data_IF_370429227911
#
_entry.id   IF_370429227911
#
_cell.length_a   1.000
_cell.length_b   1.000
_cell.length_c   1.000
_cell.angle_alpha   90.00
_cell.angle_beta   90.00
_cell.angle_gamma   90.00
#
_symmetry.space_group_name_H-M   'P 1'
#
loop_
_entity.id
_entity.type
_entity.pdbx_description
1 polymer ?
#
# COMPACT_ATOMS: atom_id res chain seq x y z
N UNK A 1 -63.97 4.42 -10.87
CA UNK A 1 -62.61 4.55 -11.34
C UNK A 1 -62.39 5.86 -10.95
N UNK A 2 -61.89 6.26 -10.17
CA UNK A 2 -61.38 7.82 -9.59
C UNK A 2 -60.61 8.48 -10.21
N UNK A 3 -61.16 9.32 -10.93
CA UNK A 3 -60.00 10.52 -12.13
C UNK A 3 -58.97 11.06 -11.26
N UNK A 4 -59.02 11.10 -10.13
CA UNK A 4 -57.67 11.81 -9.54
C UNK A 4 -56.95 10.85 -9.20
N UNK A 5 -56.75 9.68 -9.33
CA UNK A 5 -55.46 8.87 -9.04
C UNK A 5 -54.67 8.75 -10.85
N UNK A 6 -55.54 8.94 -11.87
CA UNK A 6 -54.53 9.06 -12.99
C UNK A 6 -53.63 10.19 -13.05
N UNK A 7 -54.02 11.89 -12.96
CA UNK A 7 -53.14 12.61 -12.92
C UNK A 7 -51.57 12.76 -11.94
N UNK A 8 -52.29 12.10 -10.49
CA UNK A 8 -50.83 11.70 -9.77
C UNK A 8 -50.04 10.38 -10.09
N UNK A 9 -50.70 9.29 -10.81
CA UNK A 9 -50.24 8.65 -11.26
C UNK A 9 -48.57 9.08 -12.07
N UNK A 10 -49.89 10.28 -13.56
CA UNK A 10 -49.23 10.88 -14.65
C UNK A 10 -47.48 11.29 -14.04
N UNK A 11 -47.94 12.50 -13.43
CA UNK A 11 -46.65 13.31 -12.16
C UNK A 11 -45.87 12.37 -11.78
N UNK A 12 -46.40 11.45 -10.33
CA UNK A 12 -45.16 10.22 -10.25
C UNK A 12 -44.22 9.81 -11.52
N UNK A 13 -44.83 9.52 -12.49
CA UNK A 13 -44.62 8.95 -13.76
C UNK A 13 -43.20 9.76 -14.51
N UNK A 14 -43.86 11.42 -14.43
CA UNK A 14 -42.48 12.18 -14.81
C UNK A 14 -41.43 12.04 -14.46
N UNK A 15 -42.16 12.79 -12.61
CA UNK A 15 -40.62 12.65 -11.93
C UNK A 15 -40.12 11.63 -11.48
N UNK A 16 -40.50 10.17 -12.33
CA UNK A 16 -39.22 9.39 -12.04
C UNK A 16 -38.25 9.07 -13.32
N UNK A 17 -39.12 9.27 -14.47
CA UNK A 17 -38.30 9.56 -15.49
C UNK A 17 -37.30 10.24 -15.41
N UNK A 18 -37.43 12.10 -14.91
CA UNK A 18 -36.48 13.08 -14.72
C UNK A 18 -35.45 12.59 -13.86
N UNK A 19 -35.65 11.91 -13.36
CA UNK A 19 -34.39 11.64 -11.67
C UNK A 19 -33.80 10.68 -12.89
N UNK A 20 -34.63 9.78 -13.47
CA UNK A 20 -34.11 8.66 -14.12
C UNK A 20 -32.84 9.53 -15.36
N UNK A 21 -33.73 10.35 -15.99
CA UNK A 21 -32.76 11.08 -16.99
C UNK A 21 -30.98 11.64 -16.34
N UNK A 22 -31.08 12.97 -15.22
CA UNK A 22 -31.00 13.57 -14.34
C UNK A 22 -29.15 12.25 -13.83
N UNK A 23 -29.67 10.69 -13.23
CA UNK A 23 -28.74 9.88 -13.07
C UNK A 23 -27.93 9.37 -14.57
N UNK A 24 -28.62 9.22 -15.90
CA UNK A 24 -27.87 9.17 -16.43
C UNK A 24 -26.75 10.03 -17.45
N UNK A 25 -27.17 11.36 -16.86
CA UNK A 25 -27.44 12.26 -17.56
C UNK A 25 -25.41 12.63 -16.49
N UNK A 26 -25.70 12.33 -15.52
CA UNK A 26 -24.47 12.67 -14.60
C UNK A 26 -23.16 11.14 -14.74
N UNK A 27 -24.35 9.97 -14.94
CA UNK A 27 -23.20 9.10 -14.92
C UNK A 27 -22.44 9.33 -16.21
N UNK A 28 -23.02 9.58 -17.85
CA UNK A 28 -22.45 10.21 -18.48
C UNK A 28 -21.30 10.62 -18.34
N UNK A 29 -21.38 12.13 -17.88
CA UNK A 29 -20.54 13.26 -17.51
C UNK A 29 -19.19 12.71 -16.53
N UNK A 30 -19.30 11.69 -15.53
CA UNK A 30 -18.67 11.49 -14.16
C UNK A 30 -17.69 10.45 -14.92
N UNK A 31 -17.95 9.86 -16.12
CA UNK A 31 -16.95 8.82 -16.98
C UNK A 31 -16.00 9.64 -17.90
N UNK A 32 -16.02 11.16 -17.81
CA UNK A 32 -14.79 11.62 -18.90
C UNK A 32 -13.86 12.16 -17.65
N UNK A 33 -12.98 11.65 -18.63
CA UNK A 33 -11.09 12.13 -18.26
C UNK A 33 -10.49 12.68 -19.57
N UNK A 34 -9.88 13.56 -19.17
CA UNK A 34 -8.66 14.47 -20.00
C UNK A 34 -7.32 13.76 -19.71
N UNK A 35 -6.45 13.75 -21.13
CA UNK A 35 -5.44 13.62 -20.68
C UNK A 35 -4.72 14.83 -21.47
N UNK A 36 -3.94 15.47 -20.16
CA UNK A 36 -2.82 16.52 -21.13
C UNK A 36 -0.93 16.67 -20.64
N UNK A 37 -0.65 16.53 -21.63
CA UNK A 37 0.67 16.89 -21.43
C UNK A 37 1.52 18.20 -21.01
N UNK A 38 2.20 18.61 -20.12
CA UNK A 38 2.34 20.11 -19.92
C UNK A 38 3.89 19.46 -19.07
N UNK A 39 4.23 20.44 -19.59
CA UNK A 39 6.07 20.46 -18.95
C UNK A 39 6.53 18.86 -19.00
N UNK A 40 6.56 18.31 -19.25
CA UNK A 40 7.50 17.03 -19.92
C UNK A 40 6.26 15.92 -18.38
N UNK A 41 5.25 16.25 -18.06
CA UNK A 41 4.26 14.98 -17.37
C UNK A 41 2.85 15.27 -18.06
N UNK A 42 2.42 13.99 -17.98
CA UNK A 42 1.27 13.68 -18.56
C UNK A 42 0.26 13.94 -17.27
N UNK A 43 -1.17 15.08 -17.33
CA UNK A 43 -2.28 15.38 -16.44
C UNK A 43 -2.97 14.46 -16.58
N UNK A 44 -3.44 14.07 -15.94
CA UNK A 44 -5.00 12.78 -15.78
C UNK A 44 -5.80 14.07 -14.92
N UNK A 45 -6.75 14.15 -15.38
CA UNK A 45 -8.18 15.56 -15.49
C UNK A 45 -9.74 14.49 -14.98
N UNK A 46 -10.11 14.62 -14.29
CA UNK A 46 -11.61 14.54 -14.10
C UNK A 46 -12.77 15.79 -14.29
N UNK A 47 -13.47 15.43 -14.48
CA UNK A 47 -14.97 15.94 -14.72
C UNK A 47 -15.38 16.66 -16.18
N UNK A 48 -16.06 18.09 -16.26
CA UNK A 48 -16.74 18.62 -17.35
C UNK A 48 -15.81 19.38 -17.92
N UNK A 49 -16.10 20.17 -19.21
CA UNK A 49 -15.47 21.37 -19.64
C UNK A 49 -15.60 22.48 -19.27
N UNK A 50 -15.23 22.48 -18.50
CA UNK A 50 -14.99 24.10 -17.85
C UNK A 50 -14.09 24.01 -16.81
N UNK A 51 -13.33 25.61 -16.75
CA UNK A 51 -12.03 26.04 -15.97
C UNK A 51 -12.77 25.26 -14.76
N UNK A 52 -13.47 25.69 -13.76
CA UNK A 52 -14.15 25.50 -12.79
C UNK A 52 -14.34 24.06 -12.57
N UNK A 53 -14.51 23.39 -13.22
CA UNK A 53 -15.67 21.87 -13.42
C UNK A 53 -14.56 21.03 -13.09
N UNK A 54 -13.24 21.15 -14.07
CA UNK A 54 -12.27 19.42 -13.46
C UNK A 54 -11.61 19.48 -12.29
N UNK A 55 -11.16 18.58 -11.93
CA UNK A 55 -10.25 18.37 -10.73
C UNK A 55 -8.85 17.16 -11.33
N UNK A 56 -7.63 17.76 -11.05
CA UNK A 56 -6.69 17.00 -11.39
C UNK A 56 -6.38 15.77 -10.64
N UNK A 57 -6.62 14.34 -11.05
CA UNK A 57 -6.03 13.36 -10.30
C UNK A 57 -5.05 13.19 -10.28
N UNK A 58 -4.03 13.49 -10.83
CA UNK A 58 -2.88 12.77 -11.02
C UNK A 58 -1.67 13.88 -11.86
N UNK A 59 -0.60 13.94 -11.92
CA UNK A 59 0.38 13.76 -12.85
C UNK A 59 1.71 13.39 -12.68
N UNK A 60 1.88 12.40 -14.13
CA UNK A 60 2.73 11.67 -14.21
C UNK A 60 4.28 12.38 -14.72
N UNK A 61 5.25 12.77 -14.62
CA UNK A 61 6.27 12.99 -14.99
C UNK A 61 6.89 12.01 -16.18
N UNK A 62 7.16 12.55 -17.36
CA UNK A 62 8.01 11.21 -18.24
C UNK A 62 6.93 10.08 -18.77
N UNK A 63 5.79 10.60 -18.60
CA UNK A 63 4.58 9.73 -19.31
C UNK A 63 4.04 10.33 -20.68
N UNK A 64 4.23 9.60 -21.32
CA UNK A 64 3.66 10.38 -22.61
C UNK A 64 2.39 10.50 -23.17
N UNK A 65 1.88 11.20 -23.68
CA UNK A 65 0.39 11.41 -24.30
C UNK A 65 -0.39 9.90 -25.22
N UNK A 66 -1.32 9.35 -24.92
CA UNK A 66 -1.06 8.26 -25.76
C UNK A 66 -2.28 8.44 -27.12
N UNK A 67 -1.52 8.07 -28.43
CA UNK A 67 -1.34 8.48 -29.62
C UNK A 67 -2.58 7.68 -30.24
N UNK A 68 -3.79 7.40 -30.91
CA UNK A 68 -3.99 9.26 -31.32
C UNK A 68 -4.16 10.17 -30.19
N UNK A 69 -4.04 11.33 -29.75
CA UNK A 69 -4.77 12.10 -28.53
C UNK A 69 -6.26 12.02 -29.00
N UNK A 70 -6.80 11.96 -28.22
CA UNK A 70 -8.29 12.04 -27.88
C UNK A 70 -8.94 13.00 -27.36
N UNK A 71 -10.19 13.67 -27.79
CA UNK A 71 -10.64 15.13 -26.69
C UNK A 71 -11.24 14.56 -25.20
N UNK A 72 -11.49 12.91 -25.64
CA UNK A 72 -12.29 12.39 -24.23
C UNK A 72 -11.47 11.03 -24.11
N UNK A 73 -11.26 10.53 -22.73
CA UNK A 73 -10.98 9.31 -22.49
C UNK A 73 -11.83 8.74 -21.26
N UNK A 74 -11.67 7.26 -21.33
CA UNK A 74 -12.69 6.59 -20.20
C UNK A 74 -11.31 6.43 -19.18
N UNK A 75 -11.72 6.25 -18.01
CA UNK A 75 -11.02 5.44 -16.82
C UNK A 75 -9.84 4.09 -17.63
N UNK A 76 -10.88 3.21 -18.16
CA UNK A 76 -9.96 2.16 -18.21
C UNK A 76 -8.48 2.48 -19.40
N UNK A 77 -8.61 3.63 -20.09
CA UNK A 77 -7.54 3.98 -20.97
C UNK A 77 -6.52 5.00 -20.49
N UNK A 78 -6.34 5.60 -19.09
CA UNK A 78 -6.26 6.34 -18.45
C UNK A 78 -5.04 5.77 -17.26
N UNK A 79 -6.29 5.07 -16.52
CA UNK A 79 -5.37 4.65 -15.11
C UNK A 79 -4.62 3.55 -15.46
N UNK A 80 -4.66 2.38 -16.53
CA UNK A 80 -3.48 1.92 -16.44
C UNK A 80 -1.83 2.36 -16.58
N UNK A 81 -2.36 3.47 -17.11
CA UNK A 81 -0.98 4.25 -17.43
C UNK A 81 -0.43 5.07 -16.12
N UNK A 82 -1.01 5.14 -14.96
CA UNK A 82 -1.04 5.90 -13.92
C UNK A 82 -0.62 5.16 -13.07
N UNK A 83 -1.33 3.26 -13.49
CA UNK A 83 -0.97 2.27 -12.05
C UNK A 83 0.49 2.00 -12.91
N UNK A 84 0.61 1.71 -14.05
CA UNK A 84 2.15 1.33 -14.21
C UNK A 84 3.50 2.49 -13.96
N UNK A 85 3.21 3.74 -14.00
CA UNK A 85 3.87 4.89 -13.36
C UNK A 85 4.31 4.56 -11.95
N UNK A 86 3.08 3.84 -11.43
CA UNK A 86 3.26 4.12 -9.85
C UNK A 86 4.20 2.86 -9.36
N UNK A 87 3.74 2.01 -10.07
CA UNK A 87 4.22 0.34 -10.10
C UNK A 87 5.77 0.67 -10.11
N UNK A 88 6.44 1.14 -11.76
CA UNK A 88 7.29 1.34 -12.02
C UNK A 88 8.69 2.64 -11.18
N UNK A 89 7.28 3.50 -10.32
CA UNK A 89 8.46 4.11 -9.11
C UNK A 89 8.39 3.49 -8.05
N UNK A 90 7.54 2.60 -7.67
CA UNK A 90 7.99 1.49 -6.54
C UNK A 90 9.26 0.82 -6.66
N UNK A 91 9.44 0.74 -7.61
CA UNK A 91 10.52 -0.52 -8.46
C UNK A 91 11.51 -0.06 -8.17
N UNK A 92 11.72 1.80 -8.74
CA UNK A 92 12.93 2.27 -8.72
C UNK A 92 13.54 2.29 -7.44
N UNK A 93 12.52 2.90 -6.02
CA UNK A 93 13.14 3.09 -4.89
C UNK A 93 13.53 1.93 -4.15
N UNK A 94 12.89 0.85 -4.60
CA UNK A 94 13.44 0.01 -4.57
C UNK A 94 14.78 -0.98 -4.71
N UNK A 95 15.37 -0.58 -5.94
CA UNK A 95 16.19 -0.73 -6.24
C UNK A 95 17.63 -0.22 -6.27
N UNK A 96 18.03 0.47 -5.18
CA UNK A 96 18.92 0.89 -3.98
C UNK A 96 19.97 0.45 -3.71
N UNK A 97 21.23 0.88 -3.24
CA UNK A 97 22.84 0.48 -3.04
C UNK A 97 22.35 0.37 -1.69
N UNK A 98 21.55 1.36 -1.09
CA UNK A 98 21.48 1.73 0.41
C UNK A 98 20.18 1.19 0.89
N UNK A 99 19.63 0.97 2.17
CA UNK A 99 18.22 0.85 2.78
C UNK A 99 17.27 1.40 1.59
N UNK A 100 16.10 0.61 1.29
CA UNK A 100 15.35 0.84 0.56
C UNK A 100 14.52 1.81 1.17
N UNK A 101 13.94 2.92 0.33
CA UNK A 101 12.61 3.58 0.66
C UNK A 101 11.43 2.93 1.20
N UNK A 102 11.37 1.87 1.97
CA UNK A 102 9.80 1.25 2.72
C UNK A 102 8.73 2.36 2.28
N UNK A 103 8.98 3.29 3.02
CA UNK A 103 7.65 4.38 2.80
C UNK A 103 7.48 4.86 1.22
N UNK A 104 7.78 5.30 0.71
CA UNK A 104 8.16 5.54 -0.64
C UNK A 104 7.57 4.65 -1.80
N UNK A 105 8.42 3.45 -1.11
CA UNK A 105 7.16 1.99 -1.90
C UNK A 105 6.12 1.86 -1.74
N UNK A 106 5.74 1.79 -0.68
CA UNK A 106 4.52 1.48 0.08
C UNK A 106 3.45 2.31 -0.53
N UNK A 107 3.77 4.30 -0.68
CA UNK A 107 3.11 5.55 -1.08
C UNK A 107 2.55 5.01 -2.29
N UNK A 108 3.77 4.60 -3.12
CA UNK A 108 4.02 4.56 -4.66
C UNK A 108 2.97 3.19 -5.18
N UNK A 109 2.53 1.93 -4.43
CA UNK A 109 1.94 0.56 -4.79
C UNK A 109 0.54 1.29 -3.78
N UNK A 110 0.46 1.81 -2.60
CA UNK A 110 -1.14 2.53 -2.57
C UNK A 110 -1.51 3.44 -3.80
N UNK A 111 -0.67 4.17 -4.21
CA UNK A 111 -1.03 5.32 -5.55
C UNK A 111 -1.56 4.36 -6.73
N UNK A 112 -0.83 3.47 -6.60
CA UNK A 112 -0.88 2.14 -8.13
C UNK A 112 -2.19 1.53 -7.75
N UNK A 113 -2.40 1.13 -6.88
CA UNK A 113 -3.63 0.77 -6.38
C UNK A 113 -4.59 1.39 -6.32
N UNK A 114 -4.92 2.91 -6.05
CA UNK A 114 -5.99 3.81 -6.29
C UNK A 114 -6.30 3.52 -8.17
N UNK A 115 -5.39 3.34 -9.04
CA UNK A 115 -5.46 3.35 -10.23
C UNK A 115 -5.66 2.01 -10.96
N UNK A 116 -6.15 0.85 -9.75
CA UNK A 116 -5.93 -0.82 -10.15
C UNK A 116 -7.63 -0.58 -11.04
N UNK A 117 -7.85 -1.36 -11.89
CA UNK A 117 -8.75 -1.25 -12.74
C UNK A 117 -9.38 -2.85 -13.01
N UNK A 118 -8.43 -3.85 -12.72
CA UNK A 118 -8.84 -5.23 -12.42
C UNK A 118 -8.53 -5.99 -11.55
N UNK A 119 -9.37 -6.73 -10.47
CA UNK A 119 -9.20 -7.53 -9.28
C UNK A 119 -7.46 -8.62 -9.79
N UNK A 120 -7.20 -8.44 -10.62
CA UNK A 120 -5.61 -9.15 -11.11
C UNK A 120 -4.93 -8.20 -10.36
N UNK A 121 -4.57 -6.22 -10.66
CA UNK A 121 -4.00 -5.75 -10.80
C UNK A 121 -4.01 -5.56 -9.01
N UNK A 122 -5.09 -5.30 -8.79
CA UNK A 122 -5.21 -5.13 -7.20
C UNK A 122 -4.58 -6.15 -6.19
N UNK A 123 -4.58 -7.28 -6.42
CA UNK A 123 -4.08 -8.66 -5.93
C UNK A 123 -2.95 -8.19 -6.57
N UNK A 124 -2.16 -8.36 -7.07
CA UNK A 124 -0.59 -7.79 -7.39
C UNK A 124 -0.45 -6.61 -6.47
N UNK A 125 -0.77 -5.88 -5.98
CA UNK A 125 -0.14 -4.63 -5.58
C UNK A 125 -0.74 -4.72 -4.22
N UNK A 126 -1.21 -5.63 -3.37
CA UNK A 126 -1.59 -5.92 -2.48
C UNK A 126 -0.37 -7.64 -2.01
N UNK A 127 0.04 -8.09 -2.80
CA UNK A 127 1.08 -8.97 -2.69
C UNK A 127 1.89 -8.44 -2.28
N UNK A 128 2.55 -7.34 -3.24
CA UNK A 128 4.05 -6.51 -3.17
C UNK A 128 3.54 -5.82 -1.82
N UNK A 129 2.73 -5.11 -1.38
CA UNK A 129 2.25 -3.99 -0.34
C UNK A 129 3.19 -4.68 1.14
N UNK A 130 1.62 -6.61 0.93
CA UNK A 130 2.51 -7.44 2.10
C UNK A 130 3.97 -7.88 2.14
N UNK A 131 4.71 -8.11 1.07
CA UNK A 131 5.98 -8.24 0.49
C UNK A 131 6.46 -6.97 1.13
N UNK A 132 6.93 -5.69 1.05
CA UNK A 132 7.31 -5.01 1.58
C UNK A 132 7.08 -4.67 2.49
N UNK A 133 6.08 -4.85 3.82
CA UNK A 133 5.88 -4.76 4.47
C UNK A 133 6.18 -5.86 5.43
N UNK A 134 6.81 -6.59 5.21
CA UNK A 134 7.21 -8.53 5.80
C UNK A 134 8.88 -8.03 5.75
N UNK A 135 9.02 -7.46 4.61
CA UNK A 135 10.35 -7.08 4.28
C UNK A 135 11.44 -5.80 5.13
N UNK A 136 10.43 -4.62 5.49
CA UNK A 136 10.58 -3.31 6.06
C UNK A 136 10.88 -4.53 7.84
N UNK A 137 9.73 -5.03 8.02
CA UNK A 137 9.74 -5.71 9.07
C UNK A 137 10.62 -6.90 9.64
N UNK A 138 11.60 -7.47 9.08
CA UNK A 138 12.51 -8.13 8.98
C UNK A 138 13.84 -7.37 8.84
N UNK A 139 13.87 -6.44 8.29
CA UNK A 139 15.41 -5.12 8.60
C UNK A 139 15.10 -4.74 9.21
N UNK A 140 14.32 -4.52 10.36
CA UNK A 140 13.89 -3.50 11.65
C UNK A 140 14.23 -4.69 12.92
N UNK A 141 13.62 -5.65 12.70
CA UNK A 141 13.76 -7.06 13.34
C UNK A 141 15.48 -6.81 13.56
N UNK A 142 16.25 -6.76 12.18
CA UNK A 142 17.61 -7.20 12.17
C UNK A 142 18.80 -5.99 13.13
N UNK A 143 18.12 -4.95 12.93
CA UNK A 143 18.73 -3.55 13.30
C UNK A 143 18.23 -3.52 15.12
N UNK A 144 17.22 -3.93 15.54
CA UNK A 144 16.96 -4.35 17.12
C UNK A 144 18.04 -5.42 17.62
N UNK A 145 17.93 -6.31 17.18
CA UNK A 145 18.89 -6.96 17.48
C UNK A 145 20.25 -6.70 17.38
N UNK A 146 20.52 -6.09 16.43
CA UNK A 146 22.49 -5.77 16.16
C UNK A 146 23.41 -5.90 17.54
N UNK A 147 22.67 -5.06 18.84
CA UNK A 147 23.35 -5.00 19.99
C UNK A 147 23.41 -6.13 20.43
N UNK A 148 22.75 -7.00 20.18
CA UNK A 148 22.32 -8.48 21.19
C UNK A 148 22.26 -8.29 22.58
N UNK A 149 21.39 -7.48 23.01
CA UNK A 149 20.54 -6.94 24.25
C UNK A 149 18.96 -8.26 24.37
N UNK A 150 19.28 -8.33 25.47
CA UNK A 150 17.30 -8.55 25.55
C UNK A 150 16.87 -7.81 25.39
N UNK A 151 16.74 -6.94 25.79
CA UNK A 151 15.52 -5.99 25.10
C UNK A 151 15.39 -5.86 23.65
N UNK A 152 16.72 -5.75 22.67
CA UNK A 152 16.77 -5.59 21.09
C UNK A 152 16.05 -6.93 20.77
N UNK A 153 16.99 -8.31 21.41
CA UNK A 153 16.17 -9.39 20.94
C UNK A 153 14.94 -9.90 20.84
N UNK A 154 13.97 -8.92 22.22
CA UNK A 154 12.51 -9.59 22.59
C UNK A 154 12.26 -8.69 21.59
N UNK A 155 12.60 -6.90 21.05
CA UNK A 155 11.70 -6.20 19.96
C UNK A 155 12.01 -7.38 18.18
N UNK A 156 13.26 -7.61 18.42
CA UNK A 156 13.12 -7.64 16.95
C UNK A 156 12.16 -9.54 16.83
N UNK A 157 11.97 -10.70 18.05
CA UNK A 157 10.91 -11.08 18.13
C UNK A 157 9.86 -10.91 17.96
N UNK A 158 9.22 -9.58 18.66
CA UNK A 158 7.92 -8.69 17.84
C UNK A 158 7.93 -8.37 16.48
N UNK A 159 9.11 -8.13 15.94
CA UNK A 159 8.67 -7.58 14.49
C UNK A 159 8.94 -8.84 13.60
N UNK A 160 9.48 -9.88 14.14
CA UNK A 160 9.35 -11.50 13.05
C UNK A 160 7.92 -12.11 13.58
N UNK A 161 7.39 -11.96 14.68
CA UNK A 161 5.89 -12.24 14.44
C UNK A 161 4.91 -11.80 13.38
N UNK A 162 4.43 -10.02 13.81
CA UNK A 162 4.54 -9.24 12.86
C UNK A 162 4.43 -9.75 11.22
N UNK A 163 5.93 -9.79 11.23
CA UNK A 163 6.25 -10.19 9.83
C UNK A 163 5.67 -11.40 9.23
N UNK A 164 5.87 -12.79 9.91
CA UNK A 164 5.13 -14.13 9.75
C UNK A 164 3.46 -14.10 9.39
N UNK A 165 2.69 -12.85 10.20
CA UNK A 165 1.33 -12.71 9.46
C UNK A 165 1.32 -12.26 8.25
N UNK A 166 2.19 -11.61 7.84
CA UNK A 166 2.05 -11.05 6.44
C UNK A 166 2.88 -12.47 5.45
N UNK A 167 2.68 -13.58 5.55
CA UNK A 167 3.04 -14.08 4.36
C UNK A 167 1.98 -15.67 4.70
N UNK A 168 1.89 -16.28 3.89
CA UNK A 168 0.82 -17.54 3.55
C UNK A 168 1.93 -18.67 3.38
N UNK A 169 3.30 -18.17 2.62
CA UNK A 169 3.80 -19.42 2.26
C UNK A 169 4.68 -19.82 3.50
N UNK A 170 5.01 -21.14 3.36
CA UNK A 170 5.08 -22.24 4.50
C UNK A 170 6.88 -22.25 4.75
N UNK A 171 7.20 -22.20 3.61
CA UNK A 171 8.89 -21.98 3.82
C UNK A 171 9.32 -20.42 4.37
N UNK A 172 8.98 -19.54 3.31
CA UNK A 172 9.18 -18.21 4.35
C UNK A 172 8.43 -18.01 6.04
N UNK A 173 7.30 -18.68 6.36
CA UNK A 173 7.30 -18.47 7.71
C UNK A 173 8.09 -19.55 8.66
N UNK A 174 8.77 -20.55 8.21
CA UNK A 174 10.01 -21.71 8.81
C UNK A 174 11.09 -21.33 8.90
N UNK A 175 11.36 -19.90 7.55
CA UNK A 175 12.75 -18.70 8.04
C UNK A 175 12.47 -18.25 9.10
N UNK A 176 11.45 -17.85 9.11
CA UNK A 176 10.93 -16.74 10.03
C UNK A 176 11.13 -16.94 11.62
N UNK A 177 10.45 -17.93 11.66
CA UNK A 177 10.57 -19.09 12.50
C UNK A 177 11.87 -19.15 13.68
N UNK A 178 12.88 -19.99 12.52
CA UNK A 178 13.95 -20.15 12.80
C UNK A 178 14.33 -18.93 13.34
N UNK A 179 14.42 -17.87 12.89
CA UNK A 179 14.74 -16.39 13.26
C UNK A 179 14.67 -16.17 14.62
N UNK A 180 13.44 -16.38 14.87
CA UNK A 180 12.72 -16.31 16.15
C UNK A 180 13.20 -16.92 17.71
N UNK A 181 13.15 -18.32 16.71
CA UNK A 181 13.98 -19.33 17.75
C UNK A 181 15.64 -19.10 18.54
N UNK A 182 16.23 -18.85 17.53
CA UNK A 182 17.28 -18.24 17.32
C UNK A 182 17.71 -16.92 18.71
N UNK A 183 16.73 -16.00 18.56
CA UNK A 183 16.66 -14.91 19.16
C UNK A 183 16.32 -14.99 20.81
N UNK A 184 15.29 -16.55 20.72
CA UNK A 184 15.09 -16.59 22.48
C UNK A 184 16.56 -17.81 22.47
N UNK A 185 17.29 -18.43 21.85
CA UNK A 185 18.05 -19.26 22.57
C UNK A 185 19.54 -18.26 22.63
N UNK A 186 19.95 -16.91 21.99
CA UNK A 186 20.36 -16.20 22.53
C UNK A 186 19.92 -15.22 23.73
N UNK A 187 19.17 -14.95 24.28
CA UNK A 187 18.24 -14.50 25.32
C UNK A 187 18.47 -15.02 26.25
N UNK A 188 18.37 -16.91 25.98
CA UNK A 188 18.91 -17.77 27.56
C UNK A 188 20.08 -17.63 27.97
N UNK A 189 21.38 -17.89 26.50
CA UNK A 189 22.50 -17.53 27.19
C UNK A 189 22.79 -16.24 28.00
N UNK A 190 22.38 -15.27 27.34
CA UNK A 190 22.67 -14.10 28.38
C UNK A 190 21.98 -14.07 29.27
N UNK A 191 20.94 -14.78 29.83
CA UNK A 191 20.68 -15.05 31.35
C UNK A 191 21.48 -15.65 32.04
N UNK A 192 21.74 -16.95 31.71
CA UNK A 192 22.59 -18.06 32.01
C UNK A 192 23.85 -16.98 32.33
N UNK A 193 24.64 -16.48 31.46
CA UNK A 193 25.82 -16.24 31.58
C UNK A 193 26.02 -15.31 32.57
N UNK A 194 24.86 -14.28 32.63
CA UNK A 194 24.47 -13.01 34.13
C UNK A 194 24.70 -14.03 35.23
N UNK A 195 23.63 -14.88 35.19
CA UNK A 195 23.96 -15.54 36.71
C UNK A 195 24.79 -16.38 37.12
N UNK A 196 26.07 -17.00 36.41
CA UNK A 196 27.05 -17.60 36.74
C UNK A 196 27.87 -16.27 36.94
N UNK A 197 27.62 -14.97 36.45
CA UNK A 197 28.70 -13.71 36.69
C UNK A 197 27.87 -13.32 38.37
N UNK A 198 26.82 -13.48 38.45
CA UNK A 198 26.61 -13.13 39.68
C UNK A 198 26.96 -14.31 40.80
N UNK A 199 26.71 -15.78 40.34
CA UNK A 199 27.44 -16.36 41.51
C UNK A 199 28.81 -16.21 42.40
N UNK A 200 29.40 -15.72 40.65
CA UNK A 200 31.47 -16.10 40.82
C UNK A 200 31.84 -14.54 42.00
N UNK A 201 31.01 -13.88 41.71
CA UNK A 201 31.17 -12.09 42.37
C UNK A 201 30.95 -12.67 43.95
N UNK A 202 29.53 -13.23 44.13
CA UNK A 202 29.57 -13.70 45.88
C UNK A 202 29.85 -14.70 46.49
N UNK A 203 30.96 -15.70 45.46
CA UNK A 203 31.90 -16.26 46.74
C UNK A 203 33.11 -15.24 46.77
N UNK A 204 33.72 -14.75 45.52
CA UNK A 204 34.46 -14.33 45.79
C UNK A 204 34.75 -13.09 47.22
N UNK A 205 33.26 -12.21 47.08
CA UNK A 205 33.54 -11.74 48.36
C UNK A 205 33.14 -11.89 49.55
N UNK A 206 32.67 -13.21 49.93
CA UNK A 206 32.86 -14.24 51.02
C UNK A 206 34.80 -15.05 51.50
N UNK A 207 35.36 -14.58 50.50
CA UNK A 207 36.23 -15.37 50.95
C UNK A 207 37.09 -14.15 51.39
N UNK A 208 37.01 -12.80 51.44
CA UNK A 208 37.89 -11.89 51.71
C UNK A 208 37.36 -11.33 53.20
N UNK A 209 36.68 -12.06 54.20
CA UNK A 209 36.29 -11.69 55.59
C UNK A 209 36.41 -12.54 56.45
#
# INVERSE_FOLDING_TARGET
>A
KDPVNRPILAIGGVMALVVLILVWASAANSGRYYAIEKKGALQIWKGEFSPTGKKIITVLPGVALPEPAKAVYGAAELYPLAFDYYMNRADALGNTQDVPDFDGIQTSLKAALSFSTTREMQRNVMDRLDTIDRTALTYKAAEAARLGTIEGLSAAISLLMESAQLTTDKAEKDIINQRIDAHHAAIAQIEAESANNQLDASDSSAETH
#
